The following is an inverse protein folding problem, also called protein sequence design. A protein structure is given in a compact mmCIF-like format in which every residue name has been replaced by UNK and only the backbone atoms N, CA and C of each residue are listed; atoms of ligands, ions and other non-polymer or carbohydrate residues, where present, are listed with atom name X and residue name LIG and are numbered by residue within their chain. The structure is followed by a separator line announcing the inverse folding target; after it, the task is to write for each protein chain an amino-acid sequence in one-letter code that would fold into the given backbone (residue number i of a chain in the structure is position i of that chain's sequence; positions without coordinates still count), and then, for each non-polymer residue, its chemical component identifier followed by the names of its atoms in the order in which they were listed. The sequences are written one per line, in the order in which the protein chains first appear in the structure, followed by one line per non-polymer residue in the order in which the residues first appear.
data_IF_826607550264
#
_entry.id   IF_826607550264
#
_cell.length_a   1.000
_cell.length_b   1.000
_cell.length_c   1.000
_cell.angle_alpha   90.00
_cell.angle_beta   90.00
_cell.angle_gamma   90.00
#
_symmetry.space_group_name_H-M   'P 1'
#
loop_
_entity.id
_entity.type
_entity.pdbx_description
1 polymer ?
#
# COMPACT_ATOMS: atom_id res chain seq x y z
N UNK A 1 12.86 12.78 -19.84
CA UNK A 1 12.66 12.50 -18.30
C UNK A 1 10.94 13.27 -18.35
N UNK A 2 10.09 12.89 -18.00
CA UNK A 2 8.81 13.99 -17.90
C UNK A 2 8.52 13.28 -16.43
N UNK A 3 8.51 14.11 -15.02
CA UNK A 3 8.20 13.94 -14.24
C UNK A 3 6.93 14.74 -14.27
N UNK A 4 5.98 13.70 -13.48
CA UNK A 4 4.60 13.82 -13.51
C UNK A 4 4.17 14.52 -12.50
N UNK A 5 4.03 16.01 -13.04
CA UNK A 5 4.20 16.72 -12.01
C UNK A 5 2.36 16.87 -11.02
N UNK A 6 2.00 15.93 -11.22
CA UNK A 6 0.35 15.83 -10.76
C UNK A 6 0.90 15.41 -9.04
N UNK A 7 1.81 14.26 -9.31
CA UNK A 7 2.04 13.98 -7.90
C UNK A 7 1.49 14.67 -6.80
N UNK A 8 2.14 15.65 -6.64
CA UNK A 8 2.46 17.11 -5.97
C UNK A 8 0.53 17.55 -5.46
N UNK A 9 -0.05 17.55 -6.55
CA UNK A 9 -1.28 18.15 -6.97
C UNK A 9 -2.46 16.97 -6.27
N UNK A 10 -2.19 15.94 -6.74
CA UNK A 10 -3.04 15.12 -5.88
C UNK A 10 -2.63 14.51 -4.36
N UNK A 11 -1.62 14.54 -3.98
CA UNK A 11 -1.38 14.95 -2.29
C UNK A 11 -2.22 16.16 -2.09
N UNK A 12 -2.27 17.42 -2.47
CA UNK A 12 -2.76 18.43 -2.03
C UNK A 12 -4.48 17.94 -1.93
N UNK A 13 -4.87 17.44 -3.25
CA UNK A 13 -6.40 17.04 -2.89
C UNK A 13 -6.87 16.14 -1.86
N UNK A 14 -6.07 14.80 -1.73
CA UNK A 14 -6.09 13.81 -0.94
C UNK A 14 -6.35 14.18 0.70
N UNK A 15 -4.87 15.39 1.05
CA UNK A 15 -5.14 15.79 1.97
C UNK A 15 -5.88 16.87 2.72
N UNK A 16 -6.25 17.58 1.79
CA UNK A 16 -8.17 18.64 1.76
C UNK A 16 -8.95 18.03 1.95
N UNK A 17 -9.03 16.56 1.03
CA UNK A 17 -10.20 15.05 1.27
C UNK A 17 -10.27 15.12 2.94
N UNK A 18 -8.81 14.77 3.38
CA UNK A 18 -8.74 13.93 5.10
C UNK A 18 -8.99 14.69 5.69
N UNK A 19 -8.78 16.22 5.36
CA UNK A 19 -9.17 17.07 6.94
C UNK A 19 -10.73 17.43 6.55
N UNK A 20 -10.97 17.30 5.30
CA UNK A 20 -12.98 17.05 5.39
C UNK A 20 -13.66 16.07 5.91
N UNK A 21 -13.10 14.75 5.72
CA UNK A 21 -13.25 13.26 6.66
C UNK A 21 -12.92 13.32 7.99
N UNK A 22 -11.90 13.97 8.48
CA UNK A 22 -11.63 14.07 9.69
C UNK A 22 -12.49 15.32 10.95
N UNK A 23 -12.89 16.53 9.83
CA UNK A 23 -14.24 17.41 10.39
C UNK A 23 -15.38 16.96 10.52
N UNK A 24 -15.77 16.10 9.35
CA UNK A 24 -17.05 15.92 9.72
C UNK A 24 -17.47 14.07 10.41
N UNK A 25 -16.07 13.61 10.95
CA UNK A 25 -15.89 12.32 11.87
C UNK A 25 -16.16 11.59 10.72
N UNK A 26 -16.08 11.08 9.45
CA UNK A 26 -16.40 10.15 8.36
C UNK A 26 -15.21 9.16 8.63
N UNK A 27 -15.29 8.12 9.50
CA UNK A 27 -14.25 7.26 9.86
C UNK A 27 -13.36 6.28 8.98
N UNK A 28 -14.71 6.25 7.78
CA UNK A 28 -14.21 4.80 6.83
C UNK A 28 -13.75 5.66 6.11
N UNK A 29 -13.86 6.64 5.50
CA UNK A 29 -13.39 7.65 4.50
C UNK A 29 -12.47 8.20 4.94
N UNK A 30 -12.09 9.03 5.69
CA UNK A 30 -10.85 9.46 6.70
C UNK A 30 -9.48 7.74 6.54
N UNK A 31 -10.12 6.42 6.88
CA UNK A 31 -9.13 5.26 6.76
C UNK A 31 -8.96 5.39 5.33
N UNK A 32 -9.65 5.09 4.10
CA UNK A 32 -9.32 5.08 2.93
C UNK A 32 -9.12 6.21 2.54
N UNK A 33 -8.87 7.17 2.85
CA UNK A 33 -7.95 8.29 2.37
C UNK A 33 -6.27 8.07 2.82
N UNK A 34 -6.24 7.74 4.23
CA UNK A 34 -5.44 7.24 4.33
C UNK A 34 -4.59 6.28 3.82
N UNK A 35 -5.25 5.44 3.80
CA UNK A 35 -5.06 4.42 2.72
C UNK A 35 -4.55 4.59 1.46
N UNK A 36 -4.80 5.96 0.66
CA UNK A 36 -4.73 6.28 -0.86
C UNK A 36 -3.29 7.03 -0.80
N UNK A 37 -3.05 7.52 0.42
CA UNK A 37 -1.53 8.67 0.53
C UNK A 37 -0.98 7.29 0.87
N UNK A 38 -1.02 6.23 1.05
CA UNK A 38 -0.06 5.51 1.81
C UNK A 38 0.32 4.90 0.69
N UNK A 39 -0.58 4.36 -0.54
CA UNK A 39 -0.24 3.98 -1.82
C UNK A 39 0.53 4.65 -2.87
N UNK A 40 0.16 5.96 -2.64
CA UNK A 40 1.04 6.73 -3.89
C UNK A 40 2.43 6.84 -3.27
N UNK A 41 2.95 7.17 -1.88
CA UNK A 41 4.21 6.83 -1.59
C UNK A 41 4.79 5.75 -2.01
N UNK A 42 4.50 4.10 -2.21
CA UNK A 42 4.60 3.43 -2.71
C UNK A 42 4.72 2.96 -4.15
N UNK A 43 3.62 3.66 -4.58
CA UNK A 43 4.19 4.17 -6.10
C UNK A 43 4.95 5.23 -7.00
N UNK A 44 4.98 5.96 -5.81
CA UNK A 44 6.52 7.27 -6.56
C UNK A 44 7.71 6.40 -5.66
N UNK A 45 8.04 5.49 -5.10
CA UNK A 45 9.01 4.35 -4.69
C UNK A 45 9.48 5.13 -3.34
N UNK A 46 8.39 6.09 -2.53
CA UNK A 46 8.88 6.49 -1.20
C UNK A 46 8.38 5.28 -0.23
N UNK A 47 9.38 4.27 -0.42
CA UNK A 47 8.70 2.65 0.11
C UNK A 47 8.91 2.81 2.04
N UNK A 48 9.76 3.67 2.42
CA UNK A 48 10.12 4.10 4.08
C UNK A 48 8.90 4.95 4.50
N UNK A 49 8.12 5.92 3.65
CA UNK A 49 6.98 6.86 3.90
C UNK A 49 5.87 6.01 3.53
N UNK A 50 5.68 5.59 2.87
CA UNK A 50 4.51 4.67 2.85
C UNK A 50 4.31 3.36 4.16
N UNK A 51 5.73 3.04 4.51
CA UNK A 51 5.63 1.96 5.15
C UNK A 51 5.30 2.66 7.03
N UNK A 52 5.56 3.55 7.13
CA UNK A 52 5.39 4.45 8.30
C UNK A 52 3.86 4.77 8.21
N UNK A 53 3.31 5.45 7.04
CA UNK A 53 1.75 5.29 6.96
C UNK A 53 0.48 4.52 7.40
N UNK A 54 1.61 3.14 6.70
CA UNK A 54 0.62 2.12 7.29
C UNK A 54 0.38 1.46 8.69
N UNK A 55 2.01 1.76 9.66
CA UNK A 55 2.40 1.36 10.46
C UNK A 55 1.50 2.46 10.96
N UNK A 56 1.07 3.77 11.10
CA UNK A 56 0.15 4.68 11.90
C UNK A 56 -1.61 4.10 11.47
N UNK A 57 -1.58 3.40 10.49
CA UNK A 57 -2.97 2.68 10.03
C UNK A 57 -2.96 1.33 10.95
N UNK A 58 -2.16 0.62 11.17
CA UNK A 58 -2.05 -0.68 11.93
C UNK A 58 -2.13 -0.07 13.25
N UNK A 59 -1.86 0.99 14.09
CA UNK A 59 -2.15 1.39 15.61
C UNK A 59 -3.41 2.40 15.48
N UNK A 60 -4.22 2.97 14.72
CA UNK A 60 -5.54 3.17 14.40
C UNK A 60 -6.34 1.90 14.82
N UNK A 61 -6.36 1.00 14.13
CA UNK A 61 -7.30 -0.50 13.45
C UNK A 61 -6.24 -1.66 13.14
N UNK A 62 -6.05 -2.27 14.47
CA UNK A 62 -5.25 -3.20 14.26
C UNK A 62 -6.10 -4.51 13.40
N UNK A 63 -7.01 -4.17 13.34
CA UNK A 63 -8.30 -5.79 12.79
C UNK A 63 -8.10 -4.78 11.27
N UNK A 64 -7.75 -3.65 10.85
CA UNK A 64 -7.57 -4.03 9.14
C UNK A 64 -6.50 -4.87 8.40
N UNK A 65 -6.96 -5.53 7.74
CA UNK A 65 -6.03 -6.50 7.13
C UNK A 65 -4.82 -5.29 6.02
N UNK A 66 -5.59 -4.35 5.22
CA UNK A 66 -5.24 -4.03 4.08
C UNK A 66 -3.95 -3.51 4.49
N UNK A 67 -4.12 -2.45 5.83
CA UNK A 67 -1.96 -2.16 5.85
C UNK A 67 -1.19 -3.54 5.97
N UNK A 68 -1.59 -4.57 6.47
CA UNK A 68 -0.71 -6.06 6.53
C UNK A 68 -0.17 -6.43 5.72
N UNK A 69 -1.09 -6.30 4.82
CA UNK A 69 -0.96 -6.83 2.56
C UNK A 69 -0.13 -5.93 2.62
N UNK A 70 -0.10 -4.64 2.63
CA UNK A 70 0.82 -3.85 1.46
C UNK A 70 2.33 -3.38 2.39
N UNK A 71 2.05 -3.67 3.78
CA UNK A 71 3.43 -3.49 4.22
C UNK A 71 4.31 -5.00 3.90
N UNK A 72 3.37 -5.86 3.94
CA UNK A 72 3.93 -7.20 2.84
C UNK A 72 4.84 -6.99 2.02
N UNK A 73 3.97 -6.50 0.96
CA UNK A 73 4.67 -6.14 -0.14
C UNK A 73 5.93 -4.92 -0.59
N UNK A 74 5.92 -4.23 0.63
CA UNK A 74 6.53 -2.88 0.84
C UNK A 74 8.00 -4.04 0.84
N UNK A 75 7.96 -4.37 2.68
CA UNK A 75 8.75 -5.86 2.64
C UNK A 75 9.38 -6.39 1.57
N UNK A 76 8.49 -6.88 1.23
CA UNK A 76 9.16 -7.90 0.04
C UNK A 76 9.86 -7.17 -1.31
N UNK A 77 9.89 -5.80 -1.28
CA UNK A 77 10.37 -4.90 -2.25
C UNK A 77 11.71 -4.20 -1.85
N UNK A 78 11.84 -4.07 -0.64
CA UNK A 78 12.86 -3.63 0.29
C UNK A 78 13.74 -5.61 0.53
N UNK A 79 13.40 -6.90 0.25
CA UNK A 79 14.14 -7.71 0.46
C UNK A 79 14.45 -8.34 1.86
N UNK A 80 13.00 -7.50 2.70
CA UNK A 80 13.12 -7.96 3.94
C UNK A 80 12.48 -8.87 3.85
N UNK A 81 12.15 -10.29 3.20
CA UNK A 81 11.64 -11.61 3.24
C UNK A 81 10.98 -11.75 4.61
N UNK A 82 11.64 -11.80 5.94
CA UNK A 82 10.93 -12.10 7.04
C UNK A 82 9.62 -11.34 7.61
N UNK A 83 9.99 -10.01 7.52
CA UNK A 83 8.96 -8.86 7.75
C UNK A 83 7.86 -9.11 6.72
N UNK A 84 8.11 -9.44 5.34
CA UNK A 84 6.87 -9.35 5.07
C UNK A 84 6.43 -10.97 4.67
N UNK A 85 6.74 -12.07 5.21
CA UNK A 85 6.32 -12.50 5.33
C UNK A 85 5.35 -12.55 6.88
N UNK A 86 5.67 -12.36 8.10
CA UNK A 86 5.09 -11.91 9.17
C UNK A 86 3.75 -11.02 9.08
N UNK A 87 4.16 -10.08 7.82
CA UNK A 87 2.88 -8.91 7.58
C UNK A 87 1.49 -9.89 6.87
N UNK A 88 2.11 -10.75 5.76
CA UNK A 88 1.31 -11.57 5.05
C UNK A 88 0.31 -12.91 5.81
N UNK A 89 1.13 -13.09 7.21
CA UNK A 89 0.68 -13.83 8.06
C UNK A 89 -0.74 -13.21 8.69
N UNK A 90 -0.21 -12.69 9.28
CA UNK A 90 -1.39 -11.53 10.00
C UNK A 90 -2.52 -10.73 9.00
N UNK A 91 -1.95 -10.48 7.87
CA UNK A 91 -3.20 -10.12 7.08
C UNK A 91 -3.78 -11.51 6.58
N UNK A 92 -3.59 -12.83 6.40
CA UNK A 92 -4.32 -13.73 6.25
C UNK A 92 -5.15 -14.25 7.54
N UNK A 93 -5.42 -14.24 8.65
CA UNK A 93 -5.06 -14.11 10.05
C UNK A 93 -6.75 -12.89 9.86
N UNK A 94 -6.60 -12.08 9.54
CA UNK A 94 -7.27 -11.00 9.59
C UNK A 94 -8.09 -11.12 8.34
N UNK A 95 -7.92 -11.16 7.58
CA UNK A 95 -8.97 -11.33 6.02
C UNK A 95 -10.38 -12.23 6.40
N UNK A 96 -11.03 -11.71 6.62
CA UNK A 96 -12.39 -12.52 6.26
C UNK A 96 -12.44 -13.22 5.29
N UNK A 97 -12.97 -14.82 5.27
CA UNK A 97 -12.68 -16.05 4.89
C UNK A 97 -13.13 -15.57 3.13
N UNK A 98 -14.75 -14.89 3.40
CA UNK A 98 -15.61 -15.05 2.36
C UNK A 98 -15.10 -13.61 1.65
N UNK A 99 -14.48 -13.15 2.00
CA UNK A 99 -13.97 -11.84 1.61
C UNK A 99 -13.71 -11.35 0.00
N UNK A 100 -14.48 -10.70 -0.86
CA UNK A 100 -14.71 -10.68 -2.16
C UNK A 100 -13.18 -10.44 -2.54
N UNK A 101 -12.73 -10.98 -3.83
CA UNK A 101 -11.22 -11.40 -4.60
C UNK A 101 -9.92 -11.58 -3.62
N UNK A 102 -10.34 -12.35 -2.42
CA UNK A 102 -9.31 -13.03 -1.40
C UNK A 102 -8.23 -13.46 -2.38
N UNK A 103 -8.96 -14.41 -3.36
CA UNK A 103 -7.76 -15.35 -4.16
C UNK A 103 -6.80 -14.33 -5.25
N UNK A 104 -7.53 -13.54 -5.66
CA UNK A 104 -6.70 -12.01 -6.22
C UNK A 104 -5.50 -11.61 -5.43
N UNK A 105 -5.79 -11.52 -3.86
CA UNK A 105 -4.84 -10.88 -2.90
C UNK A 105 -3.97 -12.04 -2.45
N UNK A 106 -4.28 -13.35 -2.08
CA UNK A 106 -3.56 -14.37 -2.40
C UNK A 106 -2.37 -14.93 -3.30
N UNK A 107 -3.21 -14.33 -4.45
CA UNK A 107 -2.09 -14.46 -6.09
C UNK A 107 -1.25 -13.00 -5.65
N UNK A 108 -1.24 -12.12 -5.16
CA UNK A 108 -0.29 -10.74 -5.24
C UNK A 108 0.87 -11.11 -4.50
N UNK A 109 -0.06 -12.02 -3.50
CA UNK A 109 0.86 -12.28 -2.22
C UNK A 109 2.60 -13.21 -3.09
N UNK A 110 1.75 -14.24 -3.64
CA UNK A 110 2.49 -15.32 -4.20
C UNK A 110 3.39 -14.72 -5.22
N UNK A 111 3.14 -13.81 -5.68
CA UNK A 111 3.78 -12.78 -6.47
C UNK A 111 4.96 -11.99 -5.60
N UNK A 112 4.38 -11.70 -4.61
CA UNK A 112 5.27 -10.69 -4.32
C UNK A 112 6.65 -11.27 -3.21
N UNK A 113 5.77 -13.02 -2.87
CA UNK A 113 7.12 -13.99 -2.39
C UNK A 113 8.19 -14.57 -3.65
N UNK A 114 7.90 -14.52 -5.08
CA UNK A 114 9.00 -15.32 -5.68
C UNK A 114 9.48 -14.87 -6.08
N UNK A 115 9.22 -13.41 -6.69
CA UNK A 115 9.89 -12.22 -7.40
C UNK A 115 11.09 -11.22 -6.45
N UNK A 116 11.86 -11.26 -6.56
CA UNK A 116 12.91 -10.55 -6.07
C UNK A 116 12.53 -8.95 -6.05
N UNK A 117 12.96 -8.43 -4.85
CA UNK A 117 12.09 -6.87 -5.34
C UNK A 117 13.57 -5.84 -6.27
N UNK A 118 14.84 -6.35 -7.50
CA UNK A 118 15.02 -6.00 -7.98
C UNK A 118 14.18 -5.97 -9.69
N UNK A 119 13.37 -7.50 -9.50
CA UNK A 119 12.70 -8.09 -10.52
C UNK A 119 11.55 -7.34 -10.59
N UNK A 120 10.96 -7.15 -9.53
CA UNK A 120 9.44 -6.26 -9.46
C UNK A 120 9.90 -4.25 -9.80
N UNK A 121 10.88 -3.75 -9.09
CA UNK A 121 11.20 -2.53 -9.69
C UNK A 121 11.55 -2.60 -10.99
N UNK A 122 12.12 -3.18 -11.63
CA UNK A 122 12.69 -3.67 -12.89
C UNK A 122 10.84 -3.61 -13.96
N UNK A 123 10.76 -4.23 -13.37
CA UNK A 123 8.95 -4.66 -14.70
C UNK A 123 7.85 -3.66 -13.95
N UNK A 124 8.05 -3.14 -12.91
CA UNK A 124 7.25 -1.87 -12.67
C UNK A 124 7.71 -0.75 -13.70
N UNK A 125 8.86 -0.18 -13.71
CA UNK A 125 9.31 0.89 -14.27
C UNK A 125 9.08 0.75 -15.40
N UNK A 126 9.27 -0.23 -16.07
CA UNK A 126 8.83 -0.70 -17.48
C UNK A 126 7.41 -0.50 -17.65
N UNK A 127 6.90 -1.29 -16.90
CA UNK A 127 5.27 -0.86 -17.00
C UNK A 127 4.54 0.71 -17.17
N UNK A 128 5.33 1.54 -16.20
CA UNK A 128 5.27 2.85 -16.10
C UNK A 128 5.22 3.57 -16.83
N UNK A 129 7.03 3.37 -17.59
CA UNK A 129 8.02 3.78 -18.99
C UNK A 129 7.40 3.54 -20.05
N UNK A 130 6.32 2.43 -20.03
CA UNK A 130 5.96 2.37 -21.74
C UNK A 130 4.24 2.49 -21.80
N UNK A 131 3.61 3.37 -20.72
CA UNK A 131 2.90 4.33 -21.12
C UNK A 131 3.40 5.54 -21.33
N UNK A 132 3.46 5.86 -22.46
CA UNK A 132 3.62 6.59 -23.53
C UNK A 132 2.54 6.99 -24.77
#
# INVERSE_FOLDING_TARGET
MHKNHEGPAVFVMLNKALEIAQREKRVIEERNIRILIAQMHVVMGELEEGLNKFQDLVKADPRDFRPYLCQGIIYSLLDQKKEAAEQFETYRALAPEEFPRRGFLDDAVLEAKTKSGKQFQNEFDAEFSNRK
#
